data_IF_832569643088
#
_entry.id   IF_832569643088
#
_cell.length_a   1.000
_cell.length_b   1.000
_cell.length_c   1.000
_cell.angle_alpha   90.00
_cell.angle_beta   90.00
_cell.angle_gamma   90.00
#
_symmetry.space_group_name_H-M   'P 1'
#
loop_
_entity.id
_entity.type
_entity.pdbx_description
1 polymer ?
#
# COMPACT_ATOMS: atom_id res chain seq x y z
N UNK A 1 -1.31 -20.74 -26.63
CA UNK A 1 -0.81 -19.41 -26.58
C UNK A 1 -0.03 -19.20 -25.09
N UNK A 2 1.01 -19.00 -25.20
CA UNK A 2 2.34 -18.70 -24.28
C UNK A 2 2.35 -17.73 -23.88
N UNK A 3 1.98 -17.81 -22.28
CA UNK A 3 2.29 -16.28 -21.69
C UNK A 3 3.20 -16.13 -20.31
N UNK A 4 3.79 -16.94 -20.66
CA UNK A 4 5.17 -17.25 -19.73
C UNK A 4 5.75 -15.67 -19.66
N UNK A 5 5.77 -15.06 -20.86
CA UNK A 5 6.66 -13.25 -20.77
C UNK A 5 6.15 -12.71 -19.67
N UNK A 6 4.67 -12.78 -18.89
CA UNK A 6 4.25 -12.30 -18.16
C UNK A 6 4.56 -12.39 -16.42
N UNK A 7 4.84 -13.70 -16.76
CA UNK A 7 5.66 -14.47 -15.03
C UNK A 7 6.84 -13.15 -14.67
N UNK A 8 7.37 -12.66 -15.34
CA UNK A 8 8.51 -11.50 -14.89
C UNK A 8 8.09 -10.89 -14.12
N UNK A 9 7.14 -9.46 -15.52
CA UNK A 9 6.21 -8.49 -14.41
C UNK A 9 5.60 -8.52 -13.31
N UNK A 10 5.07 -10.01 -13.52
CA UNK A 10 3.89 -10.05 -12.43
C UNK A 10 5.06 -10.46 -10.80
N UNK A 11 5.81 -11.32 -10.83
CA UNK A 11 7.10 -11.50 -9.58
C UNK A 11 7.77 -10.07 -9.07
N UNK A 12 8.16 -9.53 -10.34
CA UNK A 12 8.31 -7.91 -9.73
C UNK A 12 7.51 -7.04 -9.09
N UNK A 13 6.31 -7.39 -9.52
CA UNK A 13 5.44 -6.45 -9.56
C UNK A 13 4.80 -7.02 -7.71
N UNK A 14 4.83 -8.15 -7.48
CA UNK A 14 4.84 -8.51 -6.21
C UNK A 14 5.79 -8.44 -4.88
N UNK A 15 6.82 -8.49 -5.25
CA UNK A 15 8.22 -7.95 -5.02
C UNK A 15 7.60 -6.31 -4.44
N UNK A 16 7.42 -5.57 -5.60
CA UNK A 16 7.17 -4.13 -5.56
C UNK A 16 6.17 -3.66 -4.66
N UNK A 17 5.08 -4.57 -4.31
CA UNK A 17 3.95 -4.23 -3.53
C UNK A 17 4.68 -4.61 -1.92
N UNK A 18 5.54 -6.06 -2.02
CA UNK A 18 5.90 -5.96 -0.46
C UNK A 18 6.63 -4.91 -0.13
N UNK A 19 7.25 -4.27 -0.83
CA UNK A 19 8.07 -3.44 -0.66
C UNK A 19 7.57 -2.25 0.19
N UNK A 20 6.17 -1.79 -0.73
CA UNK A 20 5.72 -0.62 -0.30
C UNK A 20 4.40 -0.42 0.98
N UNK A 21 3.56 -1.90 0.81
CA UNK A 21 3.10 -2.08 1.97
C UNK A 21 3.46 -2.80 3.16
N UNK A 22 3.21 -2.74 4.61
CA UNK A 22 3.34 -3.78 5.64
C UNK A 22 3.20 -4.80 5.08
N UNK A 23 3.23 -6.10 4.51
CA UNK A 23 2.90 -7.03 4.02
C UNK A 23 4.45 -8.09 4.20
N UNK A 24 4.54 -9.20 4.15
CA UNK A 24 5.19 -10.21 3.62
C UNK A 24 4.55 -10.94 2.83
N UNK A 25 5.60 -10.98 1.36
CA UNK A 25 5.19 -12.35 0.33
C UNK A 25 5.44 -13.60 0.99
N UNK A 26 4.64 -13.83 1.54
CA UNK A 26 5.26 -15.66 2.27
C UNK A 26 5.23 -16.71 1.15
N UNK A 27 4.72 -16.60 0.20
CA UNK A 27 4.80 -17.48 -0.98
C UNK A 27 3.42 -16.94 -2.15
N UNK A 28 4.15 -16.86 -3.51
CA UNK A 28 3.60 -17.05 -4.58
C UNK A 28 3.98 -18.35 -5.92
N UNK A 29 2.92 -18.18 -6.86
CA UNK A 29 2.93 -19.12 -7.73
C UNK A 29 2.03 -18.63 -8.78
N UNK A 30 3.01 -17.88 -10.08
CA UNK A 30 2.67 -17.36 -11.36
C UNK A 30 2.41 -18.73 -12.25
N UNK A 31 1.44 -18.34 -12.92
CA UNK A 31 0.97 -19.44 -14.07
C UNK A 31 0.36 -18.97 -15.33
N UNK A 32 0.11 -19.51 -16.27
CA UNK A 32 -0.03 -18.76 -17.57
C UNK A 32 -1.63 -18.26 -17.77
N UNK A 33 -2.56 -18.89 -17.16
CA UNK A 33 -3.78 -18.28 -16.27
C UNK A 33 -4.15 -17.78 -15.61
N UNK A 34 -3.47 -17.96 -14.29
CA UNK A 34 -3.38 -16.95 -13.12
C UNK A 34 -2.68 -17.34 -11.97
N UNK A 35 -2.63 -16.34 -10.53
CA UNK A 35 -1.75 -16.50 -10.19
C UNK A 35 -1.83 -17.12 -8.71
N UNK A 36 -1.32 -17.65 -7.72
CA UNK A 36 -1.23 -17.49 -6.35
C UNK A 36 -0.58 -16.52 -5.02
N UNK A 37 -1.01 -16.17 -4.31
CA UNK A 37 -0.36 -15.47 -3.95
C UNK A 37 -0.71 -15.83 -2.15
N UNK A 38 -0.04 -15.62 -1.11
CA UNK A 38 -0.29 -15.95 0.23
C UNK A 38 0.58 -14.64 0.85
N UNK A 39 -0.07 -13.70 1.54
CA UNK A 39 0.96 -12.59 1.96
C UNK A 39 0.28 -13.08 3.46
N UNK A 40 1.07 -12.00 4.63
CA UNK A 40 1.33 -12.22 6.16
C UNK A 40 1.19 -10.67 6.22
N UNK A 41 0.05 -9.59 6.75
CA UNK A 41 0.21 -8.49 7.53
C UNK A 41 1.03 -8.16 8.61
N UNK A 42 2.05 -7.51 8.01
CA UNK A 42 3.06 -7.07 9.38
C UNK A 42 2.48 -6.17 10.26
N UNK A 43 1.34 -6.20 11.06
CA UNK A 43 1.17 -5.32 11.61
C UNK A 43 2.25 -4.42 12.57
N UNK A 44 3.30 -5.01 12.98
CA UNK A 44 3.97 -4.95 14.08
C UNK A 44 5.03 -3.61 13.12
N UNK A 45 5.16 -3.78 12.01
CA UNK A 45 5.70 -3.11 11.22
C UNK A 45 4.83 -1.58 10.57
N UNK A 46 3.74 -1.71 9.90
CA UNK A 46 2.81 -0.71 9.99
C UNK A 46 2.32 0.16 11.28
N UNK A 47 2.82 -0.16 12.47
CA UNK A 47 2.60 0.36 13.99
C UNK A 47 3.80 1.41 14.13
N UNK A 48 4.66 0.75 13.47
CA UNK A 48 6.01 1.43 13.80
C UNK A 48 6.12 2.69 12.98
N UNK A 49 5.32 2.77 11.45
CA UNK A 49 5.45 3.96 10.93
C UNK A 49 4.58 5.11 11.20
N UNK A 50 5.02 6.34 11.67
CA UNK A 50 4.96 7.16 11.32
C UNK A 50 3.27 7.92 10.34
N UNK A 51 2.73 8.82 10.30
CA UNK A 51 1.70 9.23 9.79
C UNK A 51 2.66 9.79 8.11
N UNK A 52 3.56 9.83 8.39
CA UNK A 52 4.56 10.51 7.08
C UNK A 52 5.12 9.41 6.55
N UNK A 53 5.56 8.47 7.36
CA UNK A 53 6.27 7.29 6.19
C UNK A 53 4.83 6.82 5.51
N UNK A 54 3.38 6.37 6.27
CA UNK A 54 2.57 5.90 5.87
C UNK A 54 2.30 6.65 4.28
N UNK A 55 2.34 7.92 4.56
CA UNK A 55 2.05 8.59 3.15
C UNK A 55 3.14 8.22 1.80
N UNK A 56 4.39 8.46 2.40
CA UNK A 56 5.14 8.58 1.85
C UNK A 56 5.38 6.76 0.77
N UNK A 57 5.28 5.34 1.80
CA UNK A 57 4.94 4.66 1.11
C UNK A 57 3.83 4.94 0.02
N UNK A 58 2.39 5.23 0.33
CA UNK A 58 1.25 5.30 -0.21
C UNK A 58 1.89 5.92 -1.61
N UNK A 59 2.43 6.79 -1.43
CA UNK A 59 2.73 7.68 -3.05
C UNK A 59 3.73 6.97 -3.53
N UNK A 60 4.15 6.24 -3.70
CA UNK A 60 5.43 5.36 -4.15
C UNK A 60 3.88 4.45 -5.27
N UNK A 61 3.24 4.20 -4.58
CA UNK A 61 2.22 3.49 -6.26
C UNK A 61 1.54 4.19 -6.65
N UNK A 62 0.80 5.61 -5.32
CA UNK A 62 -0.14 6.28 -5.94
C UNK A 62 -0.06 7.83 -5.82
N UNK A 63 -0.63 8.64 -6.76
CA UNK A 63 0.06 10.21 -7.15
C UNK A 63 -0.30 10.62 -5.74
N UNK A 64 -1.42 10.21 -4.89
CA UNK A 64 -2.09 10.79 -3.62
C UNK A 64 -2.62 12.18 -3.73
N UNK A 65 -3.55 12.47 -2.27
CA UNK A 65 -4.05 13.69 -2.99
C UNK A 65 -3.22 14.89 -2.93
N UNK A 66 -3.40 15.98 -3.79
CA UNK A 66 -2.63 17.03 -3.84
C UNK A 66 -2.07 18.08 -2.44
N UNK A 67 -2.95 17.41 -1.67
CA UNK A 67 -2.71 18.38 0.15
C UNK A 67 -1.81 17.45 0.67
N UNK A 68 -2.05 16.41 0.71
CA UNK A 68 -0.49 15.78 1.10
C UNK A 68 0.33 15.33 0.31
N UNK A 69 0.39 15.74 -1.38
CA UNK A 69 1.51 15.71 -1.81
C UNK A 69 2.52 17.45 -1.23
N UNK A 70 1.86 18.68 -0.94
CA UNK A 70 2.30 19.82 -0.14
C UNK A 70 2.96 19.41 1.26
N UNK A 71 1.75 18.45 1.56
CA UNK A 71 2.72 18.30 3.08
C UNK A 71 3.77 17.28 2.79
N UNK A 72 3.69 16.17 2.36
CA UNK A 72 5.33 15.65 2.15
C UNK A 72 6.63 16.40 1.98
N UNK A 73 5.81 18.03 1.08
CA UNK A 73 7.03 18.19 0.13
C UNK A 73 7.39 19.26 1.51
N UNK A 74 7.25 19.36 2.28
CA UNK A 74 7.67 20.21 3.69
C UNK A 74 6.75 21.34 3.78
N UNK A 75 5.81 21.87 3.25
CA UNK A 75 5.43 22.98 3.43
C UNK A 75 4.43 23.12 4.01
N UNK A 76 3.89 23.71 4.66
CA UNK A 76 3.40 24.56 6.11
C UNK A 76 1.92 24.38 6.24
N UNK A 77 1.48 23.63 6.60
CA UNK A 77 -0.12 23.14 6.92
C UNK A 77 -0.61 24.19 7.75
N UNK A 78 -2.06 24.36 7.59
CA UNK A 78 -2.94 24.62 8.37
C UNK A 78 -3.04 23.60 9.58
N UNK A 79 -3.57 24.10 10.93
CA UNK A 79 -3.80 22.83 11.56
C UNK A 79 -5.21 21.93 10.91
N UNK A 80 -5.80 21.95 10.38
CA UNK A 80 -7.25 21.71 10.15
C UNK A 80 -6.71 20.91 8.78
N UNK A 81 -5.87 21.45 7.61
CA UNK A 81 -4.96 20.85 6.25
C UNK A 81 -4.39 19.20 7.04
N UNK A 82 -3.74 19.89 8.25
CA UNK A 82 -2.98 18.95 8.80
C UNK A 82 -3.60 17.63 9.37
N UNK A 83 -4.65 18.22 9.87
CA UNK A 83 -5.21 16.87 10.55
C UNK A 83 -6.27 16.55 9.51
N UNK A 84 -6.40 16.79 8.45
CA UNK A 84 -7.41 16.25 7.02
C UNK A 84 -6.04 14.87 6.63
N UNK A 85 -5.19 15.21 6.40
CA UNK A 85 -4.08 14.32 5.90
C UNK A 85 -3.87 13.54 6.99
N UNK A 86 -3.41 13.66 8.47
CA UNK A 86 -3.44 12.88 9.26
C UNK A 86 -4.49 12.04 9.67
N UNK A 87 -5.60 12.60 10.05
CA UNK A 87 -6.73 11.52 10.33
C UNK A 87 -7.40 11.51 9.47
N UNK A 88 -7.33 10.86 7.96
CA UNK A 88 -6.99 9.60 6.97
C UNK A 88 -6.92 8.36 7.73
N UNK A 89 -7.22 8.42 9.16
CA UNK A 89 -7.76 6.89 9.94
C UNK A 89 -8.76 6.08 9.26
N UNK A 90 -9.15 5.38 8.76
CA UNK A 90 -9.96 4.89 8.51
C UNK A 90 -11.36 5.34 9.06
N UNK A 91 -12.51 5.56 8.56
CA UNK A 91 -13.68 5.08 8.52
C UNK A 91 -13.40 3.79 8.15
N UNK A 92 -13.29 2.62 8.68
CA UNK A 92 -13.06 1.15 8.66
C UNK A 92 -14.56 1.20 8.30
N UNK A 93 -15.18 1.15 6.97
CA UNK A 93 -16.66 0.79 6.63
C UNK A 93 -16.55 -0.97 7.41
N UNK A 94 -17.61 -1.34 8.49
CA UNK A 94 -17.59 -2.50 9.04
C UNK A 94 -17.36 -3.56 8.23
N UNK A 95 -16.39 -3.97 7.85
CA UNK A 95 -16.39 -5.34 7.19
C UNK A 95 -17.82 -6.56 7.86
N UNK A 96 -18.85 -6.20 7.25
CA UNK A 96 -20.15 -6.67 7.98
C UNK A 96 -19.89 -8.53 7.59
N UNK A 97 -19.77 -9.12 8.14
CA UNK A 97 -19.09 -10.72 8.09
C UNK A 97 -21.03 -11.10 7.08
N UNK A 98 -19.85 -11.73 6.53
CA UNK A 98 -20.68 -12.34 5.30
C UNK A 98 -21.65 -13.47 5.93
N UNK A 99 -22.73 -13.97 5.91
CA UNK A 99 -23.54 -14.99 6.35
C UNK A 99 -23.34 -15.94 5.08
#
# INVERSE_FOLDING_TARGET
>A
FDFEHRRGWIEDRLHLLSSIFAIDLCAYAVMSNHYHVVVRVNTDEGRDWSEREVAEHWTRLFAGAPLMQRWLSGASLQALEHRFVCQARYKALPLTKRK
#
